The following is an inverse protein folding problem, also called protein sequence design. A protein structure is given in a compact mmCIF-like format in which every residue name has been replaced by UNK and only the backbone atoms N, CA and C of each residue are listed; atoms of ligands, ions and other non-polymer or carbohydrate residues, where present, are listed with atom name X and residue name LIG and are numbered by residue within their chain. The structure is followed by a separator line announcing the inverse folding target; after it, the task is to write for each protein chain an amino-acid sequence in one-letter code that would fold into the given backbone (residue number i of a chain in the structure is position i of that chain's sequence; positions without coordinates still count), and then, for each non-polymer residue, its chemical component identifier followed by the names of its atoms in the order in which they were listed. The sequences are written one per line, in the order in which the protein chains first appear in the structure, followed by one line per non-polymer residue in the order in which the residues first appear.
data_IF_795673069792
#
_entry.id   IF_795673069792
#
_cell.length_a   1.000
_cell.length_b   1.000
_cell.length_c   1.000
_cell.angle_alpha   90.00
_cell.angle_beta   90.00
_cell.angle_gamma   90.00
#
_symmetry.space_group_name_H-M   'P 1'
#
loop_
_entity.id
_entity.type
_entity.pdbx_description
1 polymer ?
#
# COMPACT_ATOMS: atom_id res chain seq x y z
N UNK A 1 37.19 -44.85 -59.33
CA UNK A 1 36.10 -43.96 -58.88
C UNK A 1 36.46 -44.15 -58.05
N UNK A 2 37.23 -42.31 -57.09
CA UNK A 2 36.88 -42.53 -56.18
C UNK A 2 35.45 -42.33 -55.36
N UNK A 3 34.92 -43.48 -54.53
CA UNK A 3 34.06 -43.76 -53.78
C UNK A 3 34.40 -42.50 -52.75
N UNK A 4 33.66 -41.48 -52.52
CA UNK A 4 33.71 -39.85 -51.86
C UNK A 4 32.90 -40.95 -50.86
N UNK A 5 33.08 -41.58 -49.72
CA UNK A 5 32.51 -42.22 -48.11
C UNK A 5 32.33 -40.88 -47.33
N UNK A 6 31.92 -39.25 -47.67
CA UNK A 6 31.21 -38.67 -46.85
C UNK A 6 29.94 -38.62 -46.91
N UNK A 7 29.33 -39.30 -48.24
CA UNK A 7 27.55 -39.59 -48.13
C UNK A 7 27.06 -40.36 -47.50
N UNK A 8 27.48 -41.24 -47.64
CA UNK A 8 27.14 -42.78 -47.02
C UNK A 8 27.03 -42.87 -45.63
N UNK A 9 25.72 -42.86 -45.22
CA UNK A 9 24.43 -42.90 -44.03
C UNK A 9 25.54 -42.49 -42.82
N UNK A 10 25.36 -41.24 -41.87
CA UNK A 10 25.77 -40.86 -40.97
C UNK A 10 26.18 -42.15 -39.96
N UNK A 11 27.15 -42.63 -39.59
CA UNK A 11 27.32 -43.38 -38.08
C UNK A 11 26.57 -42.99 -37.08
N UNK A 12 26.61 -41.77 -37.25
CA UNK A 12 25.75 -41.15 -35.54
C UNK A 12 24.27 -40.92 -36.10
N UNK A 13 23.67 -41.69 -37.01
CA UNK A 13 21.94 -41.79 -37.28
C UNK A 13 21.14 -42.74 -36.07
N UNK A 14 20.29 -42.48 -35.24
CA UNK A 14 19.34 -42.71 -33.78
C UNK A 14 19.10 -44.33 -34.08
N UNK A 15 19.02 -44.78 -35.67
CA UNK A 15 18.30 -45.99 -36.08
C UNK A 15 19.32 -46.48 -37.12
N UNK A 16 20.58 -46.71 -37.09
CA UNK A 16 21.59 -47.22 -37.81
C UNK A 16 21.58 -48.16 -37.67
N UNK A 17 21.13 -48.77 -39.13
CA UNK A 17 21.02 -50.54 -38.98
C UNK A 17 22.51 -50.52 -40.45
N UNK A 18 23.53 -51.38 -39.50
CA UNK A 18 24.81 -51.97 -39.97
C UNK A 18 24.53 -52.82 -41.32
N UNK A 19 23.26 -53.59 -41.81
CA UNK A 19 22.84 -54.09 -42.48
C UNK A 19 22.91 -53.68 -44.00
N UNK A 20 21.89 -52.41 -43.84
CA UNK A 20 21.80 -51.60 -44.82
C UNK A 20 23.39 -51.12 -45.14
N UNK A 21 23.55 -50.59 -44.41
CA UNK A 21 25.20 -49.78 -44.40
C UNK A 21 26.40 -50.59 -45.24
N UNK A 22 26.09 -51.90 -45.00
CA UNK A 22 26.85 -53.12 -45.56
C UNK A 22 26.60 -52.97 -46.78
N UNK A 23 25.49 -53.65 -47.24
CA UNK A 23 24.13 -53.66 -48.38
C UNK A 23 24.76 -52.39 -49.18
N UNK A 24 24.74 -51.49 -48.61
CA UNK A 24 25.22 -50.04 -49.67
C UNK A 24 26.79 -49.74 -49.80
N UNK A 25 27.32 -50.26 -49.03
CA UNK A 25 28.94 -50.44 -49.47
C UNK A 25 29.34 -51.84 -50.46
N UNK A 26 28.52 -52.70 -50.27
CA UNK A 26 28.85 -53.91 -51.37
C UNK A 26 27.64 -54.13 -52.51
N UNK A 27 27.14 -53.45 -52.88
CA UNK A 27 26.14 -53.60 -54.15
C UNK A 27 26.23 -54.24 -55.28
N UNK A 28 27.57 -54.70 -55.65
CA UNK A 28 27.70 -55.25 -56.47
C UNK A 28 28.60 -56.20 -56.52
N UNK A 29 28.57 -57.78 -56.92
CA UNK A 29 29.70 -58.75 -56.01
C UNK A 29 31.26 -58.44 -56.65
N UNK A 30 31.43 -57.19 -57.43
CA UNK A 30 32.67 -56.69 -57.97
C UNK A 30 33.80 -56.02 -56.99
N UNK A 31 32.19 -55.37 -55.68
CA UNK A 31 32.95 -54.13 -54.39
C UNK A 31 33.71 -55.21 -53.35
N UNK A 32 33.38 -56.39 -53.55
CA UNK A 32 33.82 -57.93 -52.64
C UNK A 32 35.19 -57.76 -52.73
N UNK A 33 35.79 -57.28 -53.48
CA UNK A 33 37.23 -57.36 -53.91
C UNK A 33 38.00 -55.95 -53.20
N UNK A 34 37.43 -54.98 -52.50
CA UNK A 34 37.46 -53.44 -51.84
C UNK A 34 37.44 -53.63 -50.17
N UNK A 35 36.92 -55.42 -49.74
CA UNK A 35 36.18 -55.62 -48.16
C UNK A 35 37.58 -55.13 -47.10
N UNK A 36 38.88 -55.56 -47.84
CA UNK A 36 40.12 -55.62 -47.08
C UNK A 36 40.48 -54.05 -46.89
N UNK A 37 40.26 -53.03 -47.67
CA UNK A 37 40.33 -51.72 -47.35
C UNK A 37 39.23 -51.24 -46.78
N UNK A 38 38.09 -51.57 -46.91
CA UNK A 38 36.90 -50.90 -45.81
C UNK A 38 36.87 -51.38 -44.60
N UNK A 39 37.45 -52.54 -44.13
CA UNK A 39 37.74 -53.33 -43.10
C UNK A 39 38.96 -52.40 -42.65
N UNK A 40 39.80 -52.09 -42.94
CA UNK A 40 41.56 -51.36 -42.88
C UNK A 40 41.06 -49.92 -42.43
N UNK A 41 40.01 -49.15 -42.70
CA UNK A 41 39.50 -47.67 -42.65
C UNK A 41 38.88 -48.05 -41.34
N UNK A 42 37.76 -49.07 -41.20
CA UNK A 42 36.96 -49.03 -40.08
C UNK A 42 37.84 -49.30 -38.78
N UNK A 43 38.90 -50.08 -38.33
CA UNK A 43 39.20 -50.19 -37.73
C UNK A 43 40.45 -49.45 -37.09
N UNK A 44 40.78 -48.47 -38.44
CA UNK A 44 41.02 -47.02 -37.88
C UNK A 44 40.42 -45.87 -37.48
N UNK A 45 39.26 -45.33 -38.04
CA UNK A 45 38.12 -45.05 -37.47
C UNK A 45 38.34 -45.49 -35.58
N UNK A 46 37.49 -46.75 -35.89
CA UNK A 46 37.66 -47.10 -34.24
C UNK A 46 38.10 -47.24 -33.59
N UNK A 47 39.87 -47.38 -33.95
CA UNK A 47 41.06 -46.57 -32.88
C UNK A 47 41.39 -44.96 -33.05
N UNK A 48 40.80 -44.54 -33.76
CA UNK A 48 40.38 -43.15 -33.23
C UNK A 48 39.36 -42.74 -31.88
N UNK A 49 38.31 -43.17 -32.24
CA UNK A 49 37.03 -43.15 -31.32
C UNK A 49 37.42 -43.47 -29.83
N UNK A 50 38.44 -44.82 -30.13
CA UNK A 50 38.61 -45.18 -28.83
C UNK A 50 39.68 -43.90 -28.26
N UNK A 51 40.88 -43.64 -28.94
CA UNK A 51 41.74 -42.55 -28.20
C UNK A 51 41.03 -41.55 -27.53
N UNK A 52 39.75 -41.23 -28.58
CA UNK A 52 38.91 -39.96 -28.23
C UNK A 52 38.13 -39.99 -26.93
N UNK A 53 37.28 -41.32 -27.18
CA UNK A 53 36.34 -41.54 -25.33
C UNK A 53 37.53 -41.69 -24.80
N UNK A 54 38.45 -42.56 -24.47
CA UNK A 54 39.46 -42.53 -23.54
C UNK A 54 40.27 -41.15 -23.07
N UNK A 55 40.49 -39.94 -24.11
CA UNK A 55 40.65 -38.38 -23.90
C UNK A 55 39.52 -38.17 -23.32
N UNK A 56 38.50 -38.29 -23.51
CA UNK A 56 37.11 -37.50 -22.87
C UNK A 56 37.06 -37.90 -21.65
N UNK A 57 36.68 -39.28 -21.48
CA UNK A 57 36.81 -40.16 -20.06
C UNK A 57 38.07 -39.50 -18.75
N UNK A 58 38.95 -39.64 -19.60
CA UNK A 58 40.27 -39.09 -18.38
C UNK A 58 40.08 -37.21 -17.94
N UNK A 59 39.34 -36.38 -19.46
CA UNK A 59 39.19 -35.23 -19.05
C UNK A 59 38.25 -35.09 -17.93
N UNK A 60 37.51 -35.94 -18.18
CA UNK A 60 36.35 -35.77 -17.75
C UNK A 60 36.29 -36.33 -15.82
N UNK A 61 37.21 -37.34 -16.02
CA UNK A 61 37.94 -38.01 -14.54
C UNK A 61 38.41 -37.24 -13.83
N UNK A 62 39.14 -36.32 -14.74
CA UNK A 62 40.33 -35.37 -14.05
C UNK A 62 39.87 -34.11 -13.93
N UNK A 63 38.32 -34.23 -14.14
CA UNK A 63 37.60 -32.58 -13.86
C UNK A 63 37.15 -33.08 -12.40
N UNK A 64 37.72 -32.76 -11.33
CA UNK A 64 36.96 -33.93 -9.97
C UNK A 64 36.53 -32.73 -9.37
N UNK A 65 36.06 -31.44 -9.64
CA UNK A 65 35.69 -29.98 -8.65
C UNK A 65 34.97 -29.45 -9.10
N UNK A 66 33.95 -29.51 -10.53
CA UNK A 66 33.40 -28.39 -11.02
C UNK A 66 32.13 -28.38 -10.88
N UNK A 67 31.28 -29.91 -10.96
CA UNK A 67 29.76 -30.05 -10.05
C UNK A 67 29.77 -29.86 -8.51
N UNK A 68 31.29 -30.04 -7.60
CA UNK A 68 30.87 -30.71 -6.40
C UNK A 68 30.92 -29.09 -5.96
N UNK A 69 31.94 -28.26 -6.33
CA UNK A 69 32.14 -26.87 -6.05
C UNK A 69 30.99 -26.20 -5.87
N UNK A 70 30.49 -26.07 -8.11
CA UNK A 70 29.42 -25.75 -8.15
C UNK A 70 28.12 -26.08 -6.91
N UNK A 71 27.87 -26.79 -6.89
CA UNK A 71 26.95 -27.13 -5.95
C UNK A 71 27.16 -26.49 -4.09
N UNK A 72 28.22 -26.70 -3.95
CA UNK A 72 29.03 -26.03 -2.57
C UNK A 72 28.37 -24.36 -2.85
N UNK A 73 28.47 -23.85 -3.99
CA UNK A 73 28.76 -22.45 -4.10
C UNK A 73 26.79 -22.08 -4.33
N UNK A 74 26.25 -23.01 -4.71
CA UNK A 74 24.74 -22.96 -5.06
C UNK A 74 24.06 -23.01 -3.40
N UNK A 75 24.59 -23.97 -3.11
CA UNK A 75 24.33 -24.04 -1.07
C UNK A 75 24.51 -22.72 -0.20
N UNK A 76 25.49 -22.58 -0.37
CA UNK A 76 26.28 -21.27 0.12
C UNK A 76 25.45 -19.68 -0.31
N UNK A 77 24.99 -19.68 -1.64
CA UNK A 77 23.94 -18.78 -1.97
C UNK A 77 22.53 -18.46 -1.47
N UNK A 78 22.08 -19.65 -1.17
CA UNK A 78 21.04 -20.51 -0.62
C UNK A 78 21.19 -19.87 0.71
N UNK A 79 21.70 -20.58 1.11
CA UNK A 79 21.75 -20.09 2.48
C UNK A 79 21.88 -18.39 3.23
N UNK A 80 22.19 -17.56 2.11
CA UNK A 80 22.75 -16.34 1.99
C UNK A 80 21.30 -15.34 1.86
N UNK A 81 20.37 -16.09 1.16
CA UNK A 81 18.89 -15.51 0.18
C UNK A 81 18.33 -16.02 1.34
N UNK A 82 18.15 -17.06 2.36
CA UNK A 82 17.76 -17.54 3.20
C UNK A 82 17.65 -16.18 4.00
N UNK A 83 18.98 -15.93 4.48
CA UNK A 83 19.39 -14.91 5.77
C UNK A 83 18.93 -13.64 5.28
N UNK A 84 18.96 -13.11 3.87
CA UNK A 84 18.83 -12.27 3.38
C UNK A 84 16.75 -11.67 3.60
N UNK A 85 16.27 -12.98 3.27
CA UNK A 85 14.58 -12.87 3.46
C UNK A 85 14.28 -12.82 4.98
N UNK A 86 15.36 -13.33 5.94
CA UNK A 86 14.48 -13.14 6.83
C UNK A 86 14.87 -11.60 7.90
N UNK A 87 16.03 -11.05 7.07
CA UNK A 87 16.09 -9.50 7.35
C UNK A 87 15.09 -8.67 7.01
N UNK A 88 15.32 -9.13 5.57
CA UNK A 88 13.61 -8.25 5.16
C UNK A 88 12.51 -8.48 5.97
N UNK A 89 11.97 -9.82 6.16
CA UNK A 89 10.98 -10.05 6.76
C UNK A 89 10.98 -8.84 8.66
N UNK A 90 12.28 -9.30 9.22
CA UNK A 90 12.57 -8.63 10.42
C UNK A 90 12.04 -7.40 10.43
N UNK A 91 12.87 -6.52 9.62
CA UNK A 91 12.96 -5.25 9.18
C UNK A 91 11.27 -4.82 8.66
N UNK A 92 10.75 -5.53 7.96
CA UNK A 92 9.27 -5.38 7.63
C UNK A 92 8.21 -5.29 8.69
N UNK A 93 8.52 -6.14 9.59
CA UNK A 93 7.36 -6.43 11.14
C UNK A 93 8.19 -5.21 11.87
N UNK A 94 9.57 -4.88 12.08
CA UNK A 94 9.62 -3.43 12.93
C UNK A 94 8.82 -1.99 12.09
N UNK A 95 9.14 -1.83 10.46
CA UNK A 95 8.50 -1.07 10.01
C UNK A 95 6.91 -0.84 10.29
N UNK A 96 6.42 -2.25 10.13
CA UNK A 96 4.75 -2.41 10.49
C UNK A 96 4.47 -1.95 11.94
N UNK A 97 5.17 -1.75 13.05
CA UNK A 97 5.00 -1.86 14.42
C UNK A 97 5.24 -0.23 14.76
N UNK A 98 6.16 0.13 13.47
CA UNK A 98 6.47 1.62 13.91
C UNK A 98 5.33 2.52 12.87
N UNK A 99 4.84 2.25 11.98
CA UNK A 99 3.69 2.67 11.39
C UNK A 99 2.22 2.18 12.48
N UNK A 100 1.93 1.33 12.53
CA UNK A 100 1.24 1.29 13.66
C UNK A 100 1.22 2.31 15.00
N UNK A 101 2.38 2.47 15.49
CA UNK A 101 2.48 3.57 16.43
C UNK A 101 2.03 4.74 16.08
N UNK A 102 2.94 5.04 14.71
CA UNK A 102 2.60 6.56 14.29
C UNK A 102 1.38 6.72 14.37
N UNK A 103 0.39 6.00 13.49
CA UNK A 103 -0.81 6.27 12.79
C UNK A 103 -1.76 5.89 14.04
N UNK A 104 -1.51 5.36 15.21
CA UNK A 104 -2.35 5.53 16.33
C UNK A 104 -2.52 6.85 16.77
N UNK A 105 -0.96 7.34 17.19
CA UNK A 105 -0.98 8.79 17.60
C UNK A 105 -1.33 9.95 16.44
N UNK A 106 -1.18 9.84 15.37
CA UNK A 106 -1.94 10.71 14.55
C UNK A 106 -3.69 10.58 14.19
N UNK A 107 -4.02 9.54 14.82
CA UNK A 107 -5.32 9.35 15.02
C UNK A 107 -5.47 10.32 16.87
N UNK A 108 -5.23 9.76 17.75
CA UNK A 108 -4.97 10.86 19.06
C UNK A 108 -4.95 11.73 18.88
N UNK A 109 -3.80 12.35 17.90
CA UNK A 109 -3.99 14.01 17.94
C UNK A 109 -4.89 14.36 16.99
N UNK A 110 -5.47 14.06 16.06
CA UNK A 110 -6.55 14.48 15.42
C UNK A 110 -8.17 14.48 15.91
N UNK A 111 -8.22 13.35 17.04
CA UNK A 111 -9.17 13.36 18.10
C UNK A 111 -9.19 14.78 19.07
N UNK A 112 -7.72 15.03 19.56
CA UNK A 112 -7.64 16.08 20.28
C UNK A 112 -7.70 17.14 19.61
N UNK A 113 -7.29 17.59 18.71
CA UNK A 113 -7.11 18.90 17.73
C UNK A 113 -8.87 19.06 17.70
N UNK A 114 -9.43 17.92 17.22
CA UNK A 114 -11.31 18.08 16.95
C UNK A 114 -11.62 18.58 18.13
N UNK A 115 -11.62 18.18 19.45
CA UNK A 115 -12.23 18.00 20.73
C UNK A 115 -11.60 19.49 21.10
N UNK A 116 -10.07 20.28 20.92
CA UNK A 116 -9.90 21.34 21.12
C UNK A 116 -10.90 22.59 20.09
N UNK A 117 -11.24 22.19 19.10
CA UNK A 117 -11.52 23.26 17.99
C UNK A 117 -13.11 23.16 18.91
N UNK A 118 -13.90 22.15 18.61
CA UNK A 118 -15.37 22.22 19.67
C UNK A 118 -15.37 22.89 20.70
N UNK A 119 -14.62 22.54 21.53
CA UNK A 119 -14.23 23.85 23.23
C UNK A 119 -14.24 24.82 22.57
N UNK A 120 -12.64 25.43 21.72
CA UNK A 120 -12.53 26.78 21.49
C UNK A 120 -13.93 27.32 20.78
N UNK A 121 -14.52 26.51 20.00
CA UNK A 121 -15.98 26.85 19.04
C UNK A 121 -17.16 27.82 20.38
N UNK A 122 -17.43 26.40 20.98
CA UNK A 122 -18.14 26.95 22.43
C UNK A 122 -17.97 28.05 23.09
N UNK A 123 -16.69 27.78 23.73
CA UNK A 123 -16.43 28.61 24.69
C UNK A 123 -16.48 30.58 23.84
N UNK A 124 -15.96 30.53 22.12
CA UNK A 124 -16.43 31.82 21.67
C UNK A 124 -17.62 32.12 21.17
N UNK A 125 -18.57 31.39 21.20
CA UNK A 125 -19.76 31.26 21.24
C UNK A 125 -20.68 31.89 22.66
N UNK A 126 -20.15 30.70 23.57
CA UNK A 126 -20.94 31.35 25.20
C UNK A 126 -20.21 32.80 25.49
N UNK A 127 -18.77 33.25 24.86
CA UNK A 127 -18.55 34.75 25.22
C UNK A 127 -19.36 35.50 24.80
N UNK A 128 -18.96 35.76 23.15
CA UNK A 128 -20.41 36.37 22.34
C UNK A 128 -21.70 36.21 22.93
N UNK A 129 -22.56 34.85 23.71
CA UNK A 129 -23.88 34.75 23.56
C UNK A 129 -23.66 36.38 25.15
N UNK A 130 -23.19 36.10 26.09
CA UNK A 130 -22.91 37.10 27.65
C UNK A 130 -22.70 38.23 26.81
N UNK A 131 -21.76 38.90 26.41
CA UNK A 131 -21.48 39.65 25.57
C UNK A 131 -22.42 40.54 25.35
N UNK A 132 -23.37 39.75 24.50
CA UNK A 132 -24.38 40.36 23.65
C UNK A 132 -25.51 40.48 24.45
N UNK A 133 -26.05 39.70 25.72
CA UNK A 133 -27.01 39.67 26.46
C UNK A 133 -26.29 40.84 28.04
N UNK A 134 -25.01 41.19 27.35
CA UNK A 134 -25.34 42.16 28.57
C UNK A 134 -25.37 43.48 27.86
N UNK A 135 -25.14 43.65 26.59
CA UNK A 135 -25.02 44.39 25.49
C UNK A 135 -27.38 44.80 25.63
N UNK A 136 -27.53 43.74 25.24
CA UNK A 136 -29.07 43.53 25.08
C UNK A 136 -29.62 44.34 26.40
N UNK A 137 -29.50 44.21 27.53
CA UNK A 137 -29.64 44.70 28.69
C UNK A 137 -29.84 46.21 29.08
N UNK A 138 -28.40 46.21 28.69
CA UNK A 138 -28.04 48.06 28.13
C UNK A 138 -28.99 48.80 27.74
N UNK A 139 -29.27 48.52 26.36
CA UNK A 139 -30.45 48.86 25.27
C UNK A 139 -32.09 48.68 25.85
N UNK A 140 -32.35 47.75 26.24
CA UNK A 140 -33.31 47.49 27.19
C UNK A 140 -33.52 48.48 28.16
N UNK A 141 -32.72 48.79 29.00
CA UNK A 141 -32.41 49.69 30.04
C UNK A 141 -32.36 51.66 28.82
N UNK A 142 -32.32 52.01 28.24
CA UNK A 142 -32.35 52.84 27.35
C UNK A 142 -33.30 53.03 26.57
N UNK A 143 -33.79 52.30 26.65
CA UNK A 143 -35.27 51.68 25.67
C UNK A 143 -35.28 52.49 23.69
N UNK A 144 -33.42 51.66 23.88
CA UNK A 144 -33.65 51.83 22.40
C UNK A 144 -33.90 50.62 20.82
N UNK A 145 -35.51 50.38 21.48
CA UNK A 145 -35.77 48.95 20.74
C UNK A 145 -35.68 48.81 19.48
N UNK A 146 -35.09 49.13 18.42
CA UNK A 146 -34.40 49.17 17.12
C UNK A 146 -33.37 48.12 17.41
N UNK A 147 -32.60 48.83 18.00
CA UNK A 147 -31.20 47.75 18.48
C UNK A 147 -31.66 46.66 18.86
N UNK A 148 -32.32 46.71 20.22
CA UNK A 148 -32.46 45.41 20.64
C UNK A 148 -33.26 44.15 20.12
N UNK A 149 -34.35 44.50 18.81
CA UNK A 149 -34.85 43.74 18.47
C UNK A 149 -33.67 42.77 17.06
N UNK A 150 -32.74 43.80 16.83
CA UNK A 150 -31.61 43.04 16.06
C UNK A 150 -30.76 42.06 17.09
N UNK A 151 -30.00 42.34 18.49
CA UNK A 151 -29.89 41.94 19.22
C UNK A 151 -30.45 40.83 19.81
N UNK A 152 -31.93 40.93 20.12
CA UNK A 152 -32.73 39.75 20.85
C UNK A 152 -32.26 39.22 19.47
N UNK A 153 -32.58 38.99 18.40
CA UNK A 153 -32.84 38.00 17.17
C UNK A 153 -31.56 37.11 17.33
N UNK A 154 -29.92 37.73 17.47
CA UNK A 154 -28.85 36.94 17.36
C UNK A 154 -28.68 36.65 18.90
N UNK A 155 -28.86 37.04 19.80
CA UNK A 155 -29.07 36.22 20.90
C UNK A 155 -29.69 35.17 20.98
N UNK A 156 -30.81 35.06 20.73
CA UNK A 156 -32.02 33.70 20.64
C UNK A 156 -31.10 32.83 19.83
N UNK A 157 -30.99 32.89 18.75
CA UNK A 157 -29.85 31.82 17.88
C UNK A 157 -28.68 31.62 18.85
N UNK A 158 -28.10 32.21 19.38
CA UNK A 158 -26.73 31.39 20.41
C UNK A 158 -27.48 30.71 21.47
N UNK A 159 -28.60 30.49 22.08
CA UNK A 159 -29.49 30.21 23.03
C UNK A 159 -29.71 28.51 22.54
N UNK A 160 -30.58 28.96 21.35
CA UNK A 160 -30.72 27.75 20.51
C UNK A 160 -29.44 26.91 20.23
N UNK A 161 -28.58 27.47 19.92
CA UNK A 161 -26.98 26.38 20.50
C UNK A 161 -26.69 26.00 21.34
N UNK A 162 -26.91 26.37 22.66
CA UNK A 162 -26.94 25.96 23.72
C UNK A 162 -27.91 25.33 24.45
N UNK A 163 -29.11 24.37 23.81
CA UNK A 163 -29.64 23.25 24.16
C UNK A 163 -29.19 22.01 24.40
N UNK A 164 -28.01 21.63 23.79
CA UNK A 164 -27.48 20.51 24.46
C UNK A 164 -26.81 20.55 25.51
N UNK A 165 -26.24 21.85 26.18
CA UNK A 165 -25.77 22.18 27.39
C UNK A 165 -26.14 22.52 28.51
N UNK A 166 -27.79 22.58 28.33
CA UNK A 166 -28.50 22.83 29.32
C UNK A 166 -28.45 22.10 31.30
N UNK A 167 -27.58 20.72 30.88
CA UNK A 167 -27.12 20.33 32.07
C UNK A 167 -25.85 20.78 32.94
N UNK A 168 -25.26 21.83 32.20
CA UNK A 168 -24.19 23.26 32.82
C UNK A 168 -25.17 24.12 33.36
N UNK A 169 -25.43 24.15 35.18
CA UNK A 169 -26.35 25.50 35.54
C UNK A 169 -26.02 26.45 35.31
N UNK A 170 -24.95 27.03 34.77
CA UNK A 170 -24.53 28.58 34.30
C UNK A 170 -24.49 28.93 33.14
N UNK A 171 -25.15 27.73 32.12
CA UNK A 171 -25.95 27.54 30.99
C UNK A 171 -26.83 27.76 31.22
N UNK A 172 -27.83 27.41 31.93
CA UNK A 172 -29.24 26.74 32.11
C UNK A 172 -29.74 28.47 33.04
N UNK A 173 -28.91 28.80 34.02
CA UNK A 173 -29.42 30.30 34.43
C UNK A 173 -29.34 31.77 33.61
N UNK A 174 -28.18 31.56 32.63
CA UNK A 174 -27.89 32.54 31.38
C UNK A 174 -29.01 32.64 30.38
N UNK A 175 -29.88 31.19 30.26
CA UNK A 175 -30.70 30.82 29.13
C UNK A 175 -32.17 31.49 30.19
N UNK A 176 -32.06 31.20 31.45
CA UNK A 176 -33.04 31.95 32.14
C UNK A 176 -33.40 33.56 31.94
N UNK A 177 -31.99 34.14 32.49
CA UNK A 177 -32.28 35.12 32.91
C UNK A 177 -31.73 35.92 31.63
N UNK A 178 -32.23 35.34 29.89
CA UNK A 178 -32.37 35.52 28.71
C UNK A 178 -33.96 35.79 28.25
N UNK A 179 -34.48 34.81 29.19
CA UNK A 179 -36.02 34.39 28.72
C UNK A 179 -37.05 35.51 29.71
N UNK A 180 -36.52 35.92 30.64
CA UNK A 180 -36.75 36.92 31.69
C UNK A 180 -37.05 38.11 31.42
N UNK A 181 -35.22 38.56 30.66
CA UNK A 181 -35.13 40.12 29.67
C UNK A 181 -36.33 40.10 28.47
N UNK A 182 -36.56 38.71 27.87
CA UNK A 182 -37.64 39.07 26.93
C UNK A 182 -38.87 39.23 27.34
N UNK A 183 -39.38 38.31 28.55
CA UNK A 183 -40.49 38.74 29.01
C UNK A 183 -40.92 40.38 29.46
N UNK A 184 -39.84 40.90 30.21
CA UNK A 184 -39.78 42.62 30.65
C UNK A 184 -39.82 43.33 29.61
N UNK A 185 -38.92 42.91 28.37
CA UNK A 185 -39.17 43.45 27.25
C UNK A 185 -40.64 44.10 26.46
N UNK A 186 -41.12 42.65 26.44
CA UNK A 186 -42.52 42.68 25.94
C UNK A 186 -43.17 43.55 26.64
N UNK A 187 -43.70 43.40 28.45
CA UNK A 187 -44.00 43.93 28.75
C UNK A 187 -44.23 45.72 28.61
N UNK A 188 -42.47 46.15 28.95
CA UNK A 188 -42.16 47.89 28.69
C UNK A 188 -42.66 48.25 27.20
N UNK A 189 -42.79 47.59 26.09
CA UNK A 189 -43.33 48.38 25.01
C UNK A 189 -44.53 47.72 24.58
N UNK A 190 -45.47 46.64 25.51
CA UNK A 190 -47.14 47.27 25.73
C UNK A 190 -47.31 48.15 26.94
N UNK A 191 -47.00 48.14 27.53
CA UNK A 191 -46.68 49.78 28.76
C UNK A 191 -46.41 51.08 27.68
N UNK A 192 -45.20 51.06 26.84
CA UNK A 192 -44.62 52.50 26.55
C UNK A 192 -45.73 52.58 25.38
N UNK A 193 -46.58 51.63 24.49
CA UNK A 193 -48.05 51.56 23.60
C UNK A 193 -48.78 52.02 24.42
N UNK A 194 -49.44 51.77 25.68
CA UNK A 194 -50.80 52.63 26.04
C UNK A 194 -50.20 53.52 26.76
N UNK A 195 -48.84 53.98 26.69
CA UNK A 195 -48.67 55.63 27.20
C UNK A 195 -49.15 56.80 25.97
N UNK A 196 -48.34 56.20 25.01
CA UNK A 196 -48.61 56.47 23.84
C UNK A 196 -49.79 56.84 23.43
N UNK A 197 -50.47 55.67 23.52
CA UNK A 197 -52.35 55.79 22.70
C UNK A 197 -52.83 56.76 24.09
N UNK A 198 -52.31 56.77 24.94
CA UNK A 198 -53.77 57.19 25.87
C UNK A 198 -52.94 58.98 26.91
N UNK A 199 -51.37 59.28 26.20
CA UNK A 199 -51.55 60.88 25.87
C UNK A 199 -51.82 61.78 24.56
N UNK A 200 -52.66 60.86 23.67
CA UNK A 200 -53.07 61.61 22.30
C UNK A 200 -54.45 61.59 23.03
N UNK A 201 -55.12 61.72 23.87
CA UNK A 201 -56.23 62.26 24.03
C UNK A 201 -56.41 63.44 25.05
#
# INVERSE_FOLDING_TARGET
MNIDLSEFASLDEVEYDPIDHLNLLFSHPSTVSSISKVSQTLKHRQHELQEDINQRETQQAYQPNSSLERMQSAQAELAQLFRKIEMVRTRAVETEQSITSMTADIKRLDGTKRNLTLSMTALKRLQMLTTAYEQLRGLANTRQYRECAGLLQAVLQLIKHFNSYRSIEQIATLSREVSDLQRELLAQVCDDFELAFTKEK
#
